data_IF_214020890659
#
_entry.id   IF_214020890659
#
_cell.length_a   1.000
_cell.length_b   1.000
_cell.length_c   1.000
_cell.angle_alpha   90.00
_cell.angle_beta   90.00
_cell.angle_gamma   90.00
#
_symmetry.space_group_name_H-M   'P 1'
#
loop_
_entity.id
_entity.type
_entity.pdbx_description
1 polymer ?
#
# COMPACT_ATOMS: atom_id res chain seq x y z
N UNK A 1 22.57 -23.99 13.60
CA UNK A 1 23.18 -23.88 12.51
C UNK A 1 23.96 -22.47 12.62
N UNK A 2 24.56 -22.51 11.91
CA UNK A 2 25.51 -21.06 12.10
C UNK A 2 24.84 -20.25 10.64
N UNK A 3 24.34 -18.95 11.72
CA UNK A 3 23.74 -18.21 10.21
C UNK A 3 24.66 -17.37 9.36
N UNK A 4 24.57 -17.90 8.29
CA UNK A 4 25.68 -17.02 6.89
C UNK A 4 24.65 -15.46 6.54
N UNK A 5 25.52 -14.80 6.74
CA UNK A 5 24.83 -13.36 6.04
C UNK A 5 26.05 -12.64 4.94
N UNK A 6 25.61 -12.43 4.07
CA UNK A 6 26.33 -11.72 2.70
C UNK A 6 26.18 -10.14 3.10
N UNK A 7 27.83 -9.54 3.25
CA UNK A 7 27.65 -8.13 3.46
C UNK A 7 27.06 -7.15 1.86
N UNK A 8 26.30 -6.34 2.17
CA UNK A 8 25.81 -5.15 1.33
C UNK A 8 26.50 -4.22 0.63
N UNK A 9 27.51 -3.44 1.63
CA UNK A 9 27.98 -2.56 1.62
C UNK A 9 29.63 -2.76 2.19
N UNK A 10 30.61 -2.32 1.77
CA UNK A 10 31.65 -1.94 2.31
C UNK A 10 31.58 -1.26 4.06
N UNK A 11 32.08 -1.71 4.86
CA UNK A 11 32.05 -0.85 6.02
C UNK A 11 33.74 -1.01 6.66
N UNK A 12 34.39 0.15 7.34
CA UNK A 12 35.86 -0.12 7.39
C UNK A 12 35.48 0.50 8.97
N UNK A 13 36.11 -0.43 10.00
CA UNK A 13 36.03 -0.08 11.17
C UNK A 13 36.81 0.75 11.81
N UNK A 14 36.21 1.13 13.23
CA UNK A 14 36.94 2.16 13.95
C UNK A 14 37.91 2.11 14.66
N UNK A 15 39.31 2.47 15.16
CA UNK A 15 40.00 1.88 15.51
C UNK A 15 39.84 1.85 17.15
N UNK A 16 39.65 1.33 18.03
CA UNK A 16 39.19 0.94 19.38
C UNK A 16 37.55 0.28 20.02
N UNK A 17 36.67 0.51 18.29
CA UNK A 17 35.26 0.18 19.05
C UNK A 17 34.78 -0.92 18.82
N UNK A 18 35.85 -2.25 18.77
CA UNK A 18 35.37 -3.33 18.36
C UNK A 18 34.68 -4.19 17.24
N UNK A 19 35.04 -2.92 16.11
CA UNK A 19 34.08 -3.02 15.17
C UNK A 19 35.08 -3.69 13.89
N UNK A 20 34.18 -4.72 12.94
CA UNK A 20 35.05 -5.49 12.24
C UNK A 20 34.42 -4.87 10.83
N UNK A 21 35.74 -4.46 9.76
CA UNK A 21 35.94 -4.00 8.36
C UNK A 21 35.36 -5.11 7.51
N UNK A 22 34.36 -4.69 6.90
CA UNK A 22 33.86 -5.52 5.85
C UNK A 22 33.43 -5.33 4.33
N UNK A 23 33.75 -6.00 3.10
CA UNK A 23 33.67 -5.31 1.75
C UNK A 23 32.46 -6.32 1.05
N UNK A 24 31.76 -5.61 0.50
CA UNK A 24 30.16 -5.73 -0.43
C UNK A 24 30.84 -7.14 -1.28
N UNK A 25 29.59 -7.96 -0.55
CA UNK A 25 29.78 -9.48 -0.90
C UNK A 25 30.74 -10.63 -0.57
N UNK A 26 31.47 -10.18 0.54
CA UNK A 26 31.81 -11.01 1.85
C UNK A 26 30.83 -11.76 2.19
N UNK A 27 31.07 -12.73 2.83
CA UNK A 27 30.18 -13.64 3.63
C UNK A 27 30.71 -13.98 4.76
N UNK A 28 29.65 -13.22 6.01
CA UNK A 28 29.94 -13.28 7.25
C UNK A 28 29.34 -14.69 8.06
N UNK A 29 29.52 -15.00 9.49
CA UNK A 29 28.73 -16.16 10.33
C UNK A 29 28.38 -14.82 11.13
N UNK A 30 27.24 -14.85 11.19
CA UNK A 30 26.91 -14.47 12.56
C UNK A 30 26.71 -14.91 14.08
N UNK A 31 27.14 -14.40 15.06
CA UNK A 31 27.43 -15.23 16.04
C UNK A 31 26.09 -14.78 17.19
N UNK A 32 25.91 -13.28 17.24
CA UNK A 32 24.90 -12.45 18.10
C UNK A 32 24.05 -11.51 17.25
N UNK A 33 22.61 -11.70 17.50
CA UNK A 33 21.75 -10.45 16.61
C UNK A 33 21.28 -9.90 17.75
N UNK A 34 21.38 -10.42 19.34
CA UNK A 34 20.74 -9.52 20.36
C UNK A 34 21.97 -7.90 20.99
N UNK A 35 22.82 -7.54 20.23
CA UNK A 35 23.40 -6.55 20.86
C UNK A 35 23.16 -5.09 20.83
N UNK A 36 21.63 -5.10 20.01
CA UNK A 36 21.39 -4.37 20.10
C UNK A 36 21.91 -3.01 19.48
N UNK A 37 21.15 -1.60 19.24
CA UNK A 37 21.33 -0.59 18.81
C UNK A 37 21.21 -0.12 17.19
N UNK A 38 21.35 -1.88 16.75
CA UNK A 38 21.28 -1.79 15.32
C UNK A 38 22.84 -2.30 14.55
N UNK A 39 23.41 -2.81 15.61
CA UNK A 39 24.54 -3.80 15.44
C UNK A 39 24.50 -4.89 15.24
N UNK A 40 25.64 -6.22 14.83
CA UNK A 40 25.48 -7.46 14.91
C UNK A 40 26.84 -7.77 14.76
N UNK A 41 27.09 -8.81 15.83
CA UNK A 41 28.51 -9.51 15.88
C UNK A 41 28.17 -10.53 14.83
N UNK A 42 29.58 -10.33 14.29
CA UNK A 42 29.75 -11.44 13.02
C UNK A 42 31.24 -11.54 12.92
N UNK A 43 31.63 -13.00 12.33
CA UNK A 43 32.78 -13.55 12.49
C UNK A 43 33.13 -13.40 10.50
N UNK A 44 34.41 -13.15 10.14
CA UNK A 44 34.72 -13.18 8.51
C UNK A 44 35.32 -14.39 8.21
N UNK A 45 35.41 -14.68 7.05
CA UNK A 45 36.32 -15.25 6.49
C UNK A 45 37.72 -15.74 6.87
N UNK A 46 38.13 -14.89 7.35
CA UNK A 46 39.54 -14.91 8.05
C UNK A 46 39.85 -14.92 9.54
N UNK A 47 38.63 -15.45 9.98
CA UNK A 47 38.80 -16.24 11.55
C UNK A 47 38.23 -14.86 12.47
N UNK A 48 38.38 -13.08 11.69
CA UNK A 48 38.13 -11.97 12.84
C UNK A 48 37.18 -11.44 13.48
N UNK A 49 36.64 -11.17 14.40
CA UNK A 49 35.46 -11.27 14.63
C UNK A 49 35.14 -9.42 15.27
N UNK A 50 33.77 -9.40 15.09
CA UNK A 50 33.73 -8.02 15.64
C UNK A 50 32.42 -7.50 15.45
N UNK A 51 32.05 -5.71 15.24
CA UNK A 51 30.58 -5.79 15.23
C UNK A 51 30.47 -4.79 14.33
N UNK A 52 29.67 -5.50 13.35
CA UNK A 52 29.28 -4.98 12.03
C UNK A 52 27.52 -4.19 11.96
N UNK A 53 27.32 -3.08 11.23
CA UNK A 53 25.67 -2.58 11.27
C UNK A 53 25.04 -3.63 10.78
N UNK A 54 23.82 -3.44 11.07
CA UNK A 54 23.00 -4.81 10.97
C UNK A 54 22.59 -4.73 9.52
N UNK A 55 21.98 -3.26 9.20
CA UNK A 55 21.65 -2.48 7.82
C UNK A 55 22.48 -2.88 6.89
N UNK A 56 23.59 -3.32 7.07
CA UNK A 56 24.91 -3.87 5.99
C UNK A 56 25.06 -5.40 5.69
N UNK A 57 24.34 -5.95 6.44
CA UNK A 57 24.32 -7.59 6.26
C UNK A 57 23.16 -7.96 5.50
N UNK A 58 23.12 -8.71 4.98
CA UNK A 58 22.29 -9.40 4.40
C UNK A 58 22.07 -11.23 4.89
N UNK A 59 21.35 -11.39 5.78
CA UNK A 59 21.15 -13.02 6.23
C UNK A 59 20.59 -13.49 5.38
N UNK A 60 21.49 -14.61 4.71
CA UNK A 60 20.58 -15.94 4.08
C UNK A 60 20.12 -16.95 4.54
N UNK A 61 18.52 -16.72 5.10
CA UNK A 61 17.71 -17.57 5.33
C UNK A 61 17.39 -18.49 4.21
N UNK A 62 17.58 -19.94 4.02
CA UNK A 62 16.77 -21.23 3.07
C UNK A 62 15.53 -20.81 3.33
N UNK A 63 14.86 -20.21 2.47
CA UNK A 63 13.49 -20.42 1.85
C UNK A 63 13.06 -19.54 0.61
N UNK A 64 13.16 -20.26 -0.15
CA UNK A 64 12.52 -19.52 -1.68
C UNK A 64 11.13 -19.16 -1.51
N UNK A 65 10.54 -17.77 -0.98
CA UNK A 65 9.28 -17.30 -1.72
C UNK A 65 9.47 -15.70 -1.87
N UNK A 66 9.18 -14.95 -3.07
CA UNK A 66 9.67 -13.34 -2.52
C UNK A 66 8.30 -12.94 -1.70
N UNK A 67 7.76 -12.40 -0.80
CA UNK A 67 6.92 -12.32 0.28
C UNK A 67 7.42 -11.14 0.80
N UNK A 68 6.82 -10.30 1.02
CA UNK A 68 6.55 -8.62 1.14
C UNK A 68 7.38 -8.89 2.89
N UNK A 69 8.35 -8.39 3.17
CA UNK A 69 8.80 -8.20 4.58
C UNK A 69 7.69 -7.34 5.99
N UNK A 70 6.98 -6.64 5.49
CA UNK A 70 6.22 -5.80 6.32
C UNK A 70 5.24 -6.79 7.07
N UNK A 71 5.33 -8.79 6.49
CA UNK A 71 4.16 -9.31 7.23
C UNK A 71 4.55 -9.97 8.33
N UNK A 72 6.33 -10.45 8.03
CA UNK A 72 7.39 -11.17 9.20
C UNK A 72 7.21 -10.51 10.62
N UNK A 73 7.22 -9.41 10.54
CA UNK A 73 7.08 -8.00 12.20
C UNK A 73 5.69 -8.27 12.76
N UNK A 74 4.69 -8.36 12.26
CA UNK A 74 3.48 -8.64 12.96
C UNK A 74 3.40 -10.09 13.27
N UNK A 75 3.74 -11.08 12.70
CA UNK A 75 3.96 -12.24 13.68
C UNK A 75 5.03 -12.66 14.96
N UNK A 76 5.95 -11.63 14.81
CA UNK A 76 7.08 -11.49 15.99
C UNK A 76 6.34 -10.95 17.19
N UNK A 77 5.21 -10.43 17.18
CA UNK A 77 4.39 -9.72 18.88
C UNK A 77 3.62 -10.88 19.34
N UNK A 78 2.96 -12.01 19.10
CA UNK A 78 2.20 -12.84 19.51
C UNK A 78 3.36 -14.41 19.01
N UNK A 79 4.39 -14.75 20.08
CA UNK A 79 4.36 -16.39 19.58
C UNK A 79 3.05 -17.47 20.03
N UNK A 80 2.60 -17.99 19.38
CA UNK A 80 1.45 -19.11 20.09
C UNK A 80 0.47 -19.38 19.12
N UNK A 81 -0.08 -18.57 18.08
CA UNK A 81 -1.56 -18.79 17.30
C UNK A 81 -0.82 -19.05 16.23
N UNK A 82 -1.63 -19.79 15.39
CA UNK A 82 -1.93 -20.31 14.09
C UNK A 82 -1.91 -18.86 12.95
N UNK A 83 -1.51 -19.51 11.53
CA UNK A 83 -1.22 -18.67 10.44
C UNK A 83 -2.20 -17.21 10.05
N UNK A 84 -3.51 -17.90 10.83
CA UNK A 84 -4.70 -16.72 10.13
C UNK A 84 -5.42 -16.90 11.78
N UNK A 85 -5.87 -15.64 12.30
CA UNK A 85 -6.68 -15.07 13.07
C UNK A 85 -8.21 -16.64 13.38
N UNK A 86 -8.22 -16.94 14.59
CA UNK A 86 -8.94 -17.84 14.79
C UNK A 86 -10.61 -17.19 14.92
N UNK A 87 -11.42 -17.46 13.70
CA UNK A 87 -12.57 -16.75 13.85
C UNK A 87 -13.40 -17.84 15.45
N UNK A 88 -13.40 -18.78 15.58
CA UNK A 88 -13.81 -19.38 16.68
C UNK A 88 -14.56 -18.42 18.31
N UNK A 89 -13.10 -17.36 18.30
CA UNK A 89 -13.45 -17.01 19.39
C UNK A 89 -14.27 -16.08 19.57
N UNK A 90 -15.00 -15.64 18.02
CA UNK A 90 -15.88 -14.58 17.87
C UNK A 90 -17.35 -15.68 17.68
N UNK A 91 -17.38 -16.70 17.06
CA UNK A 91 -18.36 -17.58 16.72
C UNK A 91 -18.89 -17.82 17.76
N UNK A 92 -18.16 -18.24 18.99
CA UNK A 92 -19.35 -19.13 19.89
C UNK A 92 -19.63 -17.93 20.96
N UNK A 93 -19.15 -16.88 21.14
CA UNK A 93 -20.18 -15.77 21.81
C UNK A 93 -21.09 -14.84 21.62
N UNK A 94 -22.23 -14.83 22.43
CA UNK A 94 -22.96 -13.68 21.57
C UNK A 94 -22.13 -12.61 22.40
N UNK A 95 -22.76 -11.63 21.29
CA UNK A 95 -21.90 -10.12 21.68
C UNK A 95 -23.16 -9.01 21.75
N UNK A 96 -23.60 -8.56 22.48
CA UNK A 96 -24.57 -7.19 22.92
C UNK A 96 -23.46 -5.87 22.22
N UNK A 97 -24.01 -5.23 21.20
CA UNK A 97 -23.20 -4.63 20.67
C UNK A 97 -23.55 -3.09 21.75
N UNK A 98 -22.48 -2.31 22.30
CA UNK A 98 -23.27 -1.38 22.87
C UNK A 98 -23.38 -0.05 21.66
N UNK A 99 -24.39 0.57 22.15
CA UNK A 99 -25.40 1.78 21.42
C UNK A 99 -24.06 2.64 20.54
N UNK A 100 -22.96 2.80 21.56
CA UNK A 100 -22.40 4.04 20.90
C UNK A 100 -20.99 3.53 20.18
N UNK A 101 -20.69 2.17 19.90
CA UNK A 101 -19.75 1.87 18.87
C UNK A 101 -20.76 0.81 17.80
N UNK A 102 -21.68 0.59 17.52
CA UNK A 102 -22.64 0.20 16.48
C UNK A 102 -22.21 0.52 15.32
N UNK A 103 -21.63 -0.56 14.27
CA UNK A 103 -21.48 -0.16 13.04
C UNK A 103 -22.35 -1.18 12.23
N UNK A 104 -24.01 -0.30 12.06
CA UNK A 104 -24.81 -0.23 11.14
C UNK A 104 -24.59 -0.95 9.67
N UNK A 105 -25.02 -2.21 9.12
CA UNK A 105 -25.08 -2.47 7.93
C UNK A 105 -26.43 -2.24 7.14
N UNK A 106 -26.91 -2.22 5.96
CA UNK A 106 -28.08 -2.15 5.76
C UNK A 106 -28.02 -2.71 4.25
N UNK A 107 -29.50 -3.09 4.07
CA UNK A 107 -29.50 -3.48 2.89
C UNK A 107 -29.84 -2.22 2.22
N UNK A 108 -28.80 -1.94 0.54
CA UNK A 108 -29.17 -0.93 -0.14
C UNK A 108 -29.77 -1.57 -1.54
N UNK A 109 -29.75 -0.71 -2.59
CA UNK A 109 -29.94 -1.00 -3.82
C UNK A 109 -28.97 -2.34 -4.61
N UNK A 110 -27.93 -2.58 -4.13
CA UNK A 110 -27.00 -3.53 -4.54
C UNK A 110 -26.88 -4.43 -3.30
N UNK A 111 -27.37 -4.68 -2.49
CA UNK A 111 -27.41 -5.32 -1.25
C UNK A 111 -27.12 -4.72 -0.47
N UNK A 112 -26.19 -5.60 0.33
CA UNK A 112 -25.48 -5.01 1.74
C UNK A 112 -24.43 -3.91 1.37
N UNK A 113 -24.56 -2.69 2.71
CA UNK A 113 -24.10 -1.64 2.56
C UNK A 113 -23.49 -0.90 3.81
N UNK A 114 -22.89 -0.57 3.70
CA UNK A 114 -22.05 0.51 4.95
C UNK A 114 -22.60 1.67 5.14
N UNK A 115 -23.13 1.94 5.97
CA UNK A 115 -23.53 3.54 6.05
C UNK A 115 -22.82 4.76 6.07
N UNK A 116 -22.94 5.23 5.03
CA UNK A 116 -22.31 6.69 4.47
C UNK A 116 -22.55 7.90 5.12
N UNK A 117 -22.15 8.16 5.93
CA UNK A 117 -21.79 9.64 6.27
C UNK A 117 -22.45 10.64 5.20
N UNK A 118 -23.26 11.28 5.81
CA UNK A 118 -23.56 12.94 4.97
C UNK A 118 -22.80 13.49 4.10
N UNK A 119 -21.29 14.11 5.08
CA UNK A 119 -20.28 15.03 4.54
C UNK A 119 -19.23 14.06 4.68
N UNK A 120 -18.11 14.10 3.10
CA UNK A 120 -17.29 12.83 3.26
C UNK A 120 -16.23 13.33 3.63
N UNK A 121 -15.32 12.96 4.78
CA UNK A 121 -14.00 13.46 5.09
C UNK A 121 -13.34 13.44 3.94
N UNK A 122 -12.29 14.40 3.80
CA UNK A 122 -11.33 14.43 3.12
C UNK A 122 -9.91 15.16 3.85
N UNK A 123 -8.78 14.59 3.55
CA UNK A 123 -7.87 15.38 4.09
C UNK A 123 -6.48 15.58 2.97
N UNK A 124 -5.82 17.16 3.34
CA UNK A 124 -5.06 17.12 2.24
C UNK A 124 -3.45 16.78 2.83
N UNK A 125 -2.98 15.87 2.41
CA UNK A 125 -1.26 15.86 3.00
C UNK A 125 -0.64 16.73 1.84
N UNK A 126 0.32 17.73 2.75
CA UNK A 126 1.02 18.65 2.41
C UNK A 126 2.04 19.20 3.12
N UNK A 127 2.92 20.36 2.33
CA UNK A 127 3.95 20.91 3.61
C UNK A 127 5.15 20.09 3.71
N UNK A 128 5.97 19.70 3.21
CA UNK A 128 6.93 18.23 3.80
C UNK A 128 7.99 19.53 4.43
N UNK A 129 8.09 19.43 5.73
CA UNK A 129 9.12 19.94 6.25
C UNK A 129 10.18 19.19 6.99
N UNK A 130 11.58 19.19 6.91
CA UNK A 130 12.36 18.48 7.95
C UNK A 130 12.05 19.10 9.36
N UNK A 131 11.89 17.99 10.00
CA UNK A 131 11.88 17.86 11.61
C UNK A 131 13.20 17.65 12.74
N UNK A 132 13.51 17.87 13.54
CA UNK A 132 14.70 17.70 14.09
C UNK A 132 14.47 17.03 15.58
N UNK A 133 14.90 15.92 15.70
CA UNK A 133 14.68 15.11 17.60
C UNK A 133 16.59 15.10 18.00
N UNK A 134 16.43 15.15 19.26
CA UNK A 134 17.38 15.43 19.86
C UNK A 134 18.40 16.59 19.82
N UNK A 135 18.24 17.57 19.71
CA UNK A 135 18.62 18.79 19.70
C UNK A 135 19.90 18.41 18.10
N UNK A 136 19.00 17.83 16.94
CA UNK A 136 19.81 18.02 15.95
C UNK A 136 20.03 16.70 15.26
N UNK A 137 20.54 16.03 16.35
CA UNK A 137 21.24 14.62 16.42
C UNK A 137 20.64 13.34 15.16
N UNK A 138 19.19 13.70 15.05
CA UNK A 138 18.03 12.94 14.41
C UNK A 138 17.34 14.04 13.56
N UNK A 139 17.26 14.07 12.15
CA UNK A 139 16.50 14.53 10.87
C UNK A 139 15.49 13.72 10.53
N UNK A 140 14.58 14.22 10.05
CA UNK A 140 13.06 13.49 9.59
C UNK A 140 12.02 14.10 8.86
N UNK A 141 11.26 13.62 7.88
CA UNK A 141 10.26 14.73 7.34
C UNK A 141 8.83 14.03 7.72
N UNK A 142 8.32 15.74 8.04
CA UNK A 142 6.89 15.89 8.31
C UNK A 142 6.03 16.24 7.54
N UNK A 143 4.85 16.09 7.86
CA UNK A 143 3.82 16.36 6.71
C UNK A 143 2.59 16.80 7.32
N UNK A 144 1.84 17.99 6.75
CA UNK A 144 0.56 18.26 7.32
C UNK A 144 -0.08 18.52 6.48
N UNK A 145 -0.83 17.36 7.90
CA UNK A 145 -2.65 17.44 7.22
C UNK A 145 -3.64 17.76 7.68
N UNK A 146 -4.06 18.46 6.65
CA UNK A 146 -5.17 18.77 7.08
C UNK A 146 -6.76 18.73 6.51
N UNK A 147 -7.72 17.99 7.51
CA UNK A 147 -9.03 17.26 6.99
C UNK A 147 -9.98 18.59 6.97
N UNK A 148 -10.76 18.50 5.91
CA UNK A 148 -11.56 19.57 5.47
C UNK A 148 -12.56 19.51 6.32
N UNK A 149 -12.91 18.90 7.35
CA UNK A 149 -13.99 19.16 8.34
C UNK A 149 -13.42 19.94 9.62
N UNK A 150 -12.02 20.76 9.53
CA UNK A 150 -11.83 21.29 10.81
C UNK A 150 -10.74 22.56 10.24
N UNK A 151 -10.38 23.39 10.72
CA UNK A 151 -9.37 24.59 9.98
C UNK A 151 -8.53 24.58 11.20
N UNK A 152 -7.95 23.43 11.72
CA UNK A 152 -6.62 22.99 12.03
C UNK A 152 -6.14 21.44 11.63
N UNK A 153 -4.61 22.04 11.22
CA UNK A 153 -3.67 21.10 10.65
C UNK A 153 -2.82 20.29 11.81
N UNK A 154 -2.64 19.11 12.02
CA UNK A 154 -1.72 18.31 12.51
C UNK A 154 -0.77 18.07 11.42
N UNK A 155 0.96 17.53 12.21
CA UNK A 155 1.99 17.38 11.62
C UNK A 155 2.31 16.42 12.09
N UNK A 156 2.79 15.09 10.57
CA UNK A 156 2.55 13.69 11.27
C UNK A 156 4.21 13.24 10.28
N UNK A 157 5.39 12.68 10.73
CA UNK A 157 5.99 12.02 10.31
C UNK A 157 5.88 10.88 9.90
N UNK A 158 6.57 10.20 8.78
CA UNK A 158 6.09 8.85 8.24
C UNK A 158 5.52 7.70 9.36
N UNK A 159 6.59 7.40 10.62
CA UNK A 159 6.73 6.84 11.51
C UNK A 159 5.12 6.70 11.82
N UNK A 160 4.36 7.87 11.91
CA UNK A 160 3.39 8.15 12.92
C UNK A 160 1.54 7.55 11.71
N UNK A 161 1.99 7.65 10.48
CA UNK A 161 1.59 6.84 9.52
C UNK A 161 1.71 5.02 9.70
N UNK A 162 2.81 4.90 9.92
CA UNK A 162 3.05 3.46 10.12
C UNK A 162 2.29 3.18 11.22
N UNK A 163 2.42 3.53 12.09
CA UNK A 163 1.90 3.18 13.51
C UNK A 163 0.20 3.11 13.41
N UNK A 164 -0.44 4.24 12.77
CA UNK A 164 -1.50 4.56 12.43
C UNK A 164 -2.44 3.28 11.41
N UNK A 165 -1.58 2.87 10.55
CA UNK A 165 -1.02 1.24 9.42
C UNK A 165 -1.49 0.49 10.44
N UNK A 166 -0.68 0.01 11.27
CA UNK A 166 -0.27 -1.16 11.88
C UNK A 166 -1.86 -1.09 13.13
N UNK A 167 -2.40 -0.10 13.58
CA UNK A 167 -3.49 0.02 14.43
C UNK A 167 -4.54 -0.45 14.01
N UNK A 168 -4.60 0.35 12.33
CA UNK A 168 -5.90 -0.13 11.33
C UNK A 168 -5.95 -1.32 11.07
N UNK A 169 -5.00 -1.83 10.59
CA UNK A 169 -4.82 -3.46 10.16
C UNK A 169 -4.97 -4.41 11.38
N UNK A 170 -4.40 -4.06 12.63
CA UNK A 170 -5.00 -4.92 13.88
C UNK A 170 -6.38 -4.98 14.19
N UNK A 171 -7.15 -3.54 13.85
CA UNK A 171 -8.41 -3.78 14.33
C UNK A 171 -9.33 -3.88 13.36
N UNK A 172 -8.96 -3.49 12.18
CA UNK A 172 -10.11 -4.11 10.95
C UNK A 172 -9.66 -4.77 9.56
N UNK A 173 -8.02 -5.30 10.01
CA UNK A 173 -7.85 -6.42 8.57
C UNK A 173 -8.41 -7.66 8.51
N UNK A 174 -9.67 -8.39 9.40
CA UNK A 174 -10.12 -9.27 9.28
C UNK A 174 -11.78 -9.14 8.30
N UNK A 175 -11.94 -7.33 8.03
CA UNK A 175 -13.36 -7.21 7.56
C UNK A 175 -13.29 -6.75 6.54
N UNK A 176 -12.13 -5.79 6.50
CA UNK A 176 -11.77 -4.44 5.37
C UNK A 176 -10.34 -4.33 5.03
N UNK A 177 -10.11 -4.28 3.91
CA UNK A 177 -8.82 -4.18 3.32
C UNK A 177 -8.50 -2.89 3.60
N UNK A 178 -6.95 -2.98 4.32
CA UNK A 178 -6.34 -2.03 4.72
C UNK A 178 -4.71 -1.70 3.74
N UNK A 179 -4.47 -1.22 3.38
CA UNK A 179 -3.62 -1.51 1.89
C UNK A 179 -1.98 -1.06 2.99
N UNK A 180 -1.09 -1.22 2.38
CA UNK A 180 0.33 -0.89 2.77
C UNK A 180 0.43 0.58 1.90
N UNK A 181 1.33 0.91 3.14
CA UNK A 181 1.67 2.42 2.87
C UNK A 181 2.79 2.66 1.96
N UNK A 182 3.82 3.59 0.64
CA UNK A 182 4.51 3.60 0.26
C UNK A 182 6.15 3.42 0.83
N UNK A 183 6.52 2.54 0.66
CA UNK A 183 8.22 1.81 1.30
C UNK A 183 9.10 2.69 2.33
N UNK A 184 9.20 2.52 3.12
CA UNK A 184 10.57 2.89 3.82
C UNK A 184 11.53 2.82 3.06
N UNK A 185 11.88 3.78 2.74
CA UNK A 185 13.28 4.18 1.73
C UNK A 185 14.36 4.92 3.17
N UNK A 186 15.53 4.07 3.54
CA UNK A 186 16.39 4.79 4.18
C UNK A 186 17.44 5.68 3.90
N UNK A 187 18.09 5.33 2.71
CA UNK A 187 18.99 6.01 1.76
C UNK A 187 17.91 7.02 0.69
N UNK A 188 18.62 8.48 0.51
CA UNK A 188 18.01 9.32 -0.14
C UNK A 188 16.72 9.91 -0.17
N UNK A 189 16.29 9.26 1.50
CA UNK A 189 15.07 9.75 2.31
C UNK A 189 14.62 11.18 2.09
N UNK A 190 16.13 12.23 2.02
CA UNK A 190 15.38 14.04 2.24
C UNK A 190 15.75 14.29 0.64
N UNK A 191 15.81 13.22 -0.48
CA UNK A 191 15.92 13.64 -2.13
C UNK A 191 14.46 14.35 -2.43
N UNK A 192 14.74 15.55 -3.36
CA UNK A 192 13.05 16.51 -3.25
C UNK A 192 12.27 15.13 -4.17
N UNK A 193 12.78 14.44 -4.64
CA UNK A 193 11.85 13.68 -6.22
C UNK A 193 11.30 12.88 -5.27
N UNK A 194 11.74 11.77 -4.21
CA UNK A 194 11.75 11.11 -3.22
C UNK A 194 10.72 11.59 -2.21
N UNK A 195 10.87 12.77 -1.74
CA UNK A 195 9.55 13.43 -1.00
C UNK A 195 8.64 13.53 -1.16
N UNK A 196 8.39 14.00 -2.26
CA UNK A 196 7.42 14.10 -4.06
C UNK A 196 6.47 13.16 -3.91
N UNK A 197 7.32 12.19 -4.75
CA UNK A 197 6.59 10.66 -4.54
C UNK A 197 6.04 10.07 -3.63
N UNK A 198 6.86 10.42 -2.18
CA UNK A 198 5.75 10.06 -1.04
C UNK A 198 4.72 10.62 -0.83
N UNK A 199 5.12 11.99 -0.84
CA UNK A 199 3.75 12.42 -0.32
C UNK A 199 2.74 12.27 -1.19
N UNK A 200 2.59 12.75 -2.05
CA UNK A 200 2.08 11.76 -3.40
C UNK A 200 1.00 10.73 -3.03
N UNK A 201 1.80 9.51 -2.59
CA UNK A 201 1.17 8.04 -2.39
C UNK A 201 0.62 8.37 -1.20
N UNK A 202 1.05 9.32 -0.38
CA UNK A 202 0.62 9.31 0.80
C UNK A 202 -0.81 10.35 1.10
N UNK A 203 -1.04 10.81 0.24
CA UNK A 203 -2.22 11.47 -0.37
C UNK A 203 -3.05 10.78 -0.72
N UNK A 204 -2.84 9.92 -1.66
CA UNK A 204 -3.80 8.64 -2.43
C UNK A 204 -3.91 8.10 -1.13
N UNK A 205 -3.43 7.78 -0.40
CA UNK A 205 -3.64 6.34 0.84
C UNK A 205 -5.05 7.00 1.71
N UNK A 206 -4.13 8.24 2.24
CA UNK A 206 -5.35 8.85 3.45
C UNK A 206 -6.57 9.21 2.82
N UNK A 207 -6.56 9.59 1.24
CA UNK A 207 -7.61 10.00 0.79
C UNK A 207 -8.27 8.78 0.91
N UNK A 208 -8.06 7.47 0.20
CA UNK A 208 -8.92 5.91 0.92
C UNK A 208 -9.67 5.46 2.25
N UNK A 209 -8.40 6.17 3.02
CA UNK A 209 -8.94 5.86 4.64
C UNK A 209 -9.87 7.36 5.00
N UNK A 210 -9.91 8.45 4.21
CA UNK A 210 -11.24 9.29 4.81
C UNK A 210 -12.27 8.55 3.68
N UNK A 211 -12.53 8.69 2.55
CA UNK A 211 -13.32 7.95 1.83
C UNK A 211 -14.20 6.57 2.36
N UNK A 212 -13.35 5.93 3.12
CA UNK A 212 -13.66 4.72 3.73
C UNK A 212 -14.93 4.91 4.78
N UNK A 213 -16.40 4.56 4.85
CA UNK A 213 -17.23 4.88 5.97
C UNK A 213 -17.00 4.44 7.63
N UNK A 214 -16.36 3.43 7.33
CA UNK A 214 -16.35 2.58 9.15
C UNK A 214 -14.64 3.14 9.80
N UNK A 215 -13.23 3.31 8.40
CA UNK A 215 -12.38 3.61 9.06
C UNK A 215 -12.45 5.17 9.29
N UNK A 216 -13.02 6.02 8.59
CA UNK A 216 -12.90 7.19 8.29
C UNK A 216 -13.51 8.03 9.60
N UNK A 217 -14.91 7.45 10.53
CA UNK A 217 -15.17 7.47 11.44
C UNK A 217 -14.83 6.62 12.69
N UNK A 218 -14.06 6.20 12.47
CA UNK A 218 -13.19 5.48 14.12
C UNK A 218 -12.17 5.89 14.50
N UNK A 219 -12.65 5.75 15.89
CA UNK A 219 -11.58 6.69 16.96
C UNK A 219 -10.18 7.13 16.64
N UNK A 220 -9.71 6.13 15.93
CA UNK A 220 -8.28 5.85 16.19
C UNK A 220 -7.84 6.66 14.85
N UNK A 221 -8.41 6.91 14.02
CA UNK A 221 -8.33 7.94 12.55
C UNK A 221 -8.29 8.79 13.05
N UNK A 222 -9.78 9.59 13.61
CA UNK A 222 -9.91 10.46 14.08
C UNK A 222 -8.96 11.30 15.14
N UNK A 223 -8.41 10.43 15.89
CA UNK A 223 -7.19 11.02 16.72
C UNK A 223 -6.22 11.23 16.24
N UNK A 224 -5.74 10.52 14.89
CA UNK A 224 -4.64 10.90 14.17
C UNK A 224 -5.15 12.13 13.37
N UNK A 225 -6.31 12.66 13.27
CA UNK A 225 -6.23 14.32 12.64
C UNK A 225 -6.49 14.94 13.67
N UNK A 226 -6.90 15.10 14.71
CA UNK A 226 -7.63 16.07 15.28
C UNK A 226 -7.16 16.08 16.53
N UNK A 227 -6.11 15.48 16.82
CA UNK A 227 -5.34 15.96 18.39
C UNK A 227 -4.93 17.28 18.66
N UNK A 228 -4.57 17.40 19.74
CA UNK A 228 -4.87 19.04 20.63
C UNK A 228 -3.40 19.17 20.74
N UNK A 229 -2.67 18.27 21.29
CA UNK A 229 -1.34 18.80 21.73
C UNK A 229 -0.63 17.29 22.06
N UNK A 230 1.09 17.11 22.31
CA UNK A 230 1.39 16.00 22.45
C UNK A 230 0.52 15.35 23.71
N UNK A 231 0.30 15.57 25.15
CA UNK A 231 -0.21 14.94 25.78
C UNK A 231 -1.99 14.24 25.11
N UNK A 232 -2.58 14.85 24.46
CA UNK A 232 -3.38 14.27 23.71
C UNK A 232 -3.23 13.37 22.76
N UNK A 233 -2.20 13.28 21.97
CA UNK A 233 -1.49 12.22 20.79
C UNK A 233 -1.11 11.12 22.06
N UNK A 234 -0.15 10.90 22.57
CA UNK A 234 0.08 10.20 23.70
C UNK A 234 -0.69 9.29 24.47
N UNK A 235 -1.91 10.03 25.08
CA UNK A 235 -2.90 9.07 25.59
C UNK A 235 -3.86 8.56 24.70
N UNK A 236 -4.24 8.73 23.79
CA UNK A 236 -4.80 8.21 22.66
C UNK A 236 -4.34 7.41 21.96
N UNK A 237 -2.88 7.42 21.68
CA UNK A 237 -2.51 6.54 21.15
C UNK A 237 -2.22 5.24 22.33
N UNK A 238 -2.17 5.39 23.73
CA UNK A 238 -1.87 4.19 24.22
C UNK A 238 -3.69 3.80 24.12
N UNK A 239 -4.95 4.55 24.46
CA UNK A 239 -6.03 3.83 24.13
C UNK A 239 -6.69 2.85 23.02
N UNK A 240 -5.61 3.36 21.61
CA UNK A 240 -5.87 2.75 20.68
C UNK A 240 -5.38 1.46 20.42
N UNK A 241 -3.87 1.23 21.08
CA UNK A 241 -2.87 0.34 21.29
C UNK A 241 -3.65 -1.09 22.53
N UNK A 242 -4.95 -0.42 23.20
CA UNK A 242 -5.35 -1.24 24.55
C UNK A 242 -6.33 -1.97 24.26
N UNK A 243 -6.96 -1.66 22.59
CA UNK A 243 -8.17 -1.88 22.32
C UNK A 243 -8.39 -3.51 22.38
N UNK A 244 -9.20 -3.91 22.58
CA UNK A 244 -9.48 -5.45 22.57
C UNK A 244 -10.56 -5.71 21.47
N UNK A 245 -11.39 -4.66 20.59
CA UNK A 245 -12.38 -5.16 19.55
C UNK A 245 -11.24 -5.03 18.17
N UNK A 246 -10.10 -5.77 18.18
CA UNK A 246 -9.68 -6.10 17.10
C UNK A 246 -9.82 -7.18 16.69
N UNK A 247 -8.73 -7.72 15.24
CA UNK A 247 -9.34 -8.98 14.19
C UNK A 247 -10.84 -9.31 14.32
N UNK A 248 -10.78 -10.86 14.78
CA UNK A 248 -12.18 -11.08 14.64
C UNK A 248 -12.88 -10.43 15.44
N UNK A 249 -12.50 -9.68 16.65
CA UNK A 249 -13.41 -9.27 17.82
C UNK A 249 -14.40 -7.68 17.28
N UNK A 250 -13.54 -6.83 15.74
CA UNK A 250 -14.41 -6.15 15.27
C UNK A 250 -15.97 -6.37 14.85
N UNK A 251 -15.94 -7.72 14.35
CA UNK A 251 -17.34 -8.25 13.63
C UNK A 251 -18.38 -7.91 15.31
N UNK A 252 -17.95 -8.25 16.45
CA UNK A 252 -18.90 -7.89 17.82
C UNK A 252 -19.30 -6.72 17.84
N UNK A 253 -18.71 -5.41 16.84
CA UNK A 253 -18.90 -3.88 16.91
C UNK A 253 -20.13 -4.16 15.61
N UNK A 254 -20.32 -5.03 14.84
CA UNK A 254 -21.11 -4.84 13.70
C UNK A 254 -22.36 -5.62 13.75
N UNK A 255 -23.60 -4.44 13.46
CA UNK A 255 -25.15 -4.66 13.81
C UNK A 255 -25.90 -4.91 12.42
N UNK A 256 -25.97 -5.85 11.57
CA UNK A 256 -26.86 -6.20 10.48
C UNK A 256 -28.32 -6.47 11.43
N UNK A 257 -28.87 -5.53 10.86
CA UNK A 257 -30.44 -5.89 11.22
C UNK A 257 -31.26 -6.52 10.05
N UNK A 258 -30.94 -7.88 9.80
CA UNK A 258 -30.75 -8.73 8.77
C UNK A 258 -31.12 -10.23 9.15
N UNK A 259 -31.93 -11.00 8.33
CA UNK A 259 -31.98 -12.30 8.06
C UNK A 259 -30.56 -12.83 8.51
N UNK A 260 -30.89 -14.27 9.11
CA UNK A 260 -29.75 -15.15 9.42
C UNK A 260 -29.34 -15.87 7.98
N UNK A 261 -28.58 -16.17 7.64
CA UNK A 261 -27.95 -16.69 5.89
C UNK A 261 -27.70 -18.03 6.85
N UNK A 262 -27.76 -18.83 5.04
CA UNK A 262 -27.64 -20.44 5.15
C UNK A 262 -25.66 -20.45 5.37
N UNK A 263 -25.02 -21.10 5.92
CA UNK A 263 -23.75 -21.44 5.10
C UNK A 263 -23.31 -21.47 3.96
N UNK A 264 -24.12 -22.49 3.03
CA UNK A 264 -24.04 -22.69 1.87
C UNK A 264 -24.10 -21.12 0.76
N UNK A 265 -25.10 -20.57 1.50
CA UNK A 265 -25.45 -19.49 0.84
C UNK A 265 -24.26 -18.21 1.01
N UNK A 266 -23.63 -18.06 2.30
CA UNK A 266 -22.23 -17.55 2.81
C UNK A 266 -20.97 -17.99 2.01
N UNK A 267 -20.85 -19.49 2.07
CA UNK A 267 -19.39 -19.98 1.21
C UNK A 267 -19.81 -19.25 -0.12
N UNK A 268 -20.71 -19.75 -0.48
CA UNK A 268 -20.78 -19.72 -2.67
C UNK A 268 -20.73 -17.72 -2.68
N UNK A 269 -20.88 -16.99 -1.56
CA UNK A 269 -20.50 -15.57 -1.84
C UNK A 269 -19.33 -15.11 -1.59
N UNK A 270 -18.45 -15.71 -0.67
CA UNK A 270 -16.90 -16.26 -0.25
C UNK A 270 -16.28 -16.34 -1.50
N UNK A 271 -16.81 -17.24 -2.17
CA UNK A 271 -16.14 -18.22 -3.31
C UNK A 271 -16.16 -17.43 -4.55
N UNK A 272 -17.39 -16.69 -4.45
CA UNK A 272 -17.47 -15.54 -5.52
C UNK A 272 -16.58 -14.13 -5.58
N UNK A 273 -16.43 -14.01 -4.19
CA UNK A 273 -15.29 -12.46 -4.25
C UNK A 273 -13.94 -12.97 -4.02
N UNK A 274 -13.98 -13.99 -3.89
CA UNK A 274 -12.46 -15.17 -4.17
C UNK A 274 -11.92 -15.38 -5.50
N UNK A 275 -13.03 -15.63 -6.24
CA UNK A 275 -12.61 -15.71 -7.97
C UNK A 275 -12.16 -14.61 -8.49
N UNK A 276 -13.66 -13.39 -8.15
CA UNK A 276 -13.20 -12.02 -8.59
C UNK A 276 -11.81 -11.48 -7.94
N UNK A 277 -11.46 -11.30 -6.80
CA UNK A 277 -10.37 -10.64 -6.14
C UNK A 277 -8.75 -10.98 -6.84
N UNK A 278 -9.09 -12.42 -7.35
CA UNK A 278 -7.70 -12.56 -7.62
C UNK A 278 -7.49 -12.69 -9.31
N UNK A 279 -8.64 -12.97 -10.50
CA UNK A 279 -8.68 -12.42 -11.14
C UNK A 279 -7.82 -10.87 -11.14
N UNK A 280 -9.18 -10.38 -10.70
CA UNK A 280 -8.79 -8.61 -10.79
C UNK A 280 -7.42 -8.52 -10.59
N UNK A 281 -6.42 -9.21 -9.50
CA UNK A 281 -5.21 -8.77 -9.57
C UNK A 281 -3.93 -9.42 -10.27
N UNK A 282 -4.76 -10.28 -10.98
CA UNK A 282 -3.76 -10.44 -12.28
C UNK A 282 -3.69 -9.82 -13.54
N UNK A 283 -4.77 -9.37 -13.43
CA UNK A 283 -5.25 -8.34 -14.52
C UNK A 283 -4.50 -7.22 -14.60
N UNK A 284 -4.60 -6.58 -12.71
CA UNK A 284 -4.11 -5.28 -12.31
C UNK A 284 -2.53 -5.70 -12.71
N UNK A 285 -2.01 -6.67 -12.14
CA UNK A 285 -0.48 -6.71 -12.60
C UNK A 285 -0.05 -6.98 -13.90
N UNK A 286 -0.67 -7.48 -15.26
CA UNK A 286 -0.19 -7.67 -16.72
C UNK A 286 -0.67 -5.98 -16.64
N UNK A 287 -1.35 -5.20 -16.41
CA UNK A 287 -1.69 -4.01 -16.71
C UNK A 287 -0.59 -2.91 -16.31
N UNK A 288 0.01 -3.38 -15.05
CA UNK A 288 1.32 -2.56 -14.47
C UNK A 288 2.40 -3.11 -15.29
N UNK A 289 2.39 -4.30 -15.61
CA UNK A 289 3.90 -4.42 -16.70
C UNK A 289 3.62 -4.51 -18.10
N UNK A 290 3.03 -3.75 -18.43
CA UNK A 290 3.08 -3.49 -19.67
C UNK A 290 3.16 -1.96 -19.82
N UNK A 291 2.29 -1.18 -18.70
CA UNK A 291 2.53 0.14 -18.55
C UNK A 291 3.90 0.82 -18.46
N UNK A 292 4.95 -0.13 -17.42
CA UNK A 292 6.10 -0.13 -17.08
C UNK A 292 7.18 -0.37 -18.28
N UNK A 293 6.61 -1.32 -18.84
CA UNK A 293 7.87 -1.49 -19.86
C UNK A 293 7.15 -0.07 -21.19
N UNK A 294 5.95 0.14 -21.14
CA UNK A 294 5.99 1.13 -22.16
C UNK A 294 6.87 2.71 -21.77
N UNK A 295 6.25 3.05 -20.09
CA UNK A 295 6.75 3.84 -19.51
C UNK A 295 8.51 3.71 -20.11
N UNK A 296 9.22 2.91 -19.79
CA UNK A 296 10.68 2.52 -20.10
C UNK A 296 11.07 3.34 -21.27
N UNK A 297 10.26 2.75 -22.27
CA UNK A 297 10.40 2.86 -24.07
C UNK A 297 10.22 4.00 -24.27
N UNK A 298 9.09 5.07 -23.74
CA UNK A 298 8.81 6.16 -23.77
C UNK A 298 10.27 7.59 -23.49
N UNK A 299 10.60 6.45 -22.38
CA UNK A 299 11.56 7.69 -21.82
C UNK A 299 12.91 7.30 -21.84
N UNK A 300 13.02 6.24 -22.72
CA UNK A 300 14.60 6.25 -22.64
C UNK A 300 14.78 5.65 -24.58
N UNK A 301 14.87 4.38 -25.38
CA UNK A 301 14.81 4.40 -26.61
C UNK A 301 13.65 4.98 -27.98
N UNK A 302 12.91 5.39 -27.20
CA UNK A 302 11.69 6.04 -28.61
C UNK A 302 12.19 7.53 -28.71
N UNK A 303 12.18 8.30 -27.27
CA UNK A 303 13.20 9.12 -27.39
C UNK A 303 14.67 9.73 -28.26
N UNK A 304 15.42 8.54 -27.82
CA UNK A 304 16.68 8.26 -28.36
C UNK A 304 16.76 8.49 -29.98
N UNK A 305 15.60 7.64 -30.64
CA UNK A 305 15.10 7.10 -31.94
C UNK A 305 14.65 8.51 -32.61
N UNK A 306 13.80 9.41 -32.01
CA UNK A 306 13.12 10.35 -32.83
C UNK A 306 14.81 11.55 -32.48
N UNK A 307 15.47 11.64 -31.31
CA UNK A 307 16.99 12.70 -31.12
C UNK A 307 17.46 12.38 -33.09
N UNK A 308 17.96 10.72 -32.94
CA UNK A 308 18.70 10.41 -33.96
C UNK A 308 18.57 10.87 -35.51
N UNK A 309 16.91 10.64 -35.25
CA UNK A 309 16.04 10.95 -37.02
C UNK A 309 16.09 12.58 -36.90
N UNK A 310 16.13 13.53 -35.88
CA UNK A 310 16.04 14.95 -36.17
C UNK A 310 17.66 15.34 -36.57
N UNK A 311 18.83 14.90 -35.57
CA UNK A 311 19.88 14.94 -36.10
C UNK A 311 20.18 14.85 -37.34
N UNK A 312 19.89 13.22 -38.39
CA UNK A 312 20.11 13.12 -39.72
C UNK A 312 19.91 14.05 -40.41
N UNK A 313 18.29 14.62 -40.22
CA UNK A 313 17.91 15.87 -40.90
C UNK A 313 18.37 16.93 -41.18
N UNK A 314 19.27 17.05 -39.97
CA UNK A 314 19.94 18.44 -39.57
C UNK A 314 21.19 18.26 -40.53
N UNK A 315 22.02 16.83 -40.69
CA UNK A 315 23.31 16.91 -41.25
C UNK A 315 23.07 16.58 -42.39
N UNK A 316 22.07 16.37 -42.99
CA UNK A 316 21.52 16.29 -44.72
C UNK A 316 21.12 17.77 -45.16
N UNK A 317 20.37 18.47 -44.19
CA UNK A 317 20.19 19.74 -44.55
C UNK A 317 21.55 21.20 -44.58
N UNK A 318 22.37 21.03 -43.69
CA UNK A 318 23.94 21.11 -43.78
C UNK A 318 24.79 20.92 -45.04
N UNK A 319 24.48 19.86 -46.11
CA UNK A 319 25.05 19.02 -46.61
C UNK A 319 24.50 19.79 -47.71
N UNK A 320 23.11 19.90 -47.45
CA UNK A 320 22.74 20.28 -48.90
C UNK A 320 22.84 22.08 -49.16
N UNK A 321 23.52 22.68 -48.04
CA UNK A 321 23.62 23.78 -48.16
C UNK A 321 25.07 24.55 -48.44
N UNK A 322 25.74 23.72 -48.68
CA UNK A 322 26.71 23.57 -48.94
C UNK A 322 27.25 23.61 -50.88
N UNK A 323 26.11 22.84 -51.39
CA UNK A 323 26.10 23.06 -52.66
C UNK A 323 26.34 24.32 -53.67
N UNK A 324 26.45 25.47 -53.56
CA UNK A 324 26.33 26.58 -53.73
C UNK A 324 24.93 26.85 -55.11
N UNK A 325 24.28 25.93 -55.22
CA UNK A 325 22.87 25.25 -55.95
C UNK A 325 21.99 26.90 -56.15
N UNK A 326 21.61 27.31 -56.93
CA UNK A 326 20.83 28.67 -56.95
C UNK A 326 19.52 28.22 -57.08
N UNK A 327 18.73 26.85 -56.88
CA UNK A 327 17.23 26.27 -56.58
C UNK A 327 17.11 25.81 -55.35
N UNK A 328 17.96 26.42 -54.53
CA UNK A 328 17.99 25.89 -52.89
C UNK A 328 16.50 26.16 -52.39
N UNK A 329 16.01 27.07 -52.83
CA UNK A 329 14.96 27.43 -52.27
C UNK A 329 13.60 26.46 -52.44
N UNK A 330 13.90 25.61 -53.02
CA UNK A 330 13.04 24.21 -53.50
C UNK A 330 13.16 23.64 -52.19
N UNK A 331 13.91 23.70 -51.83
CA UNK A 331 13.97 21.80 -50.45
C UNK A 331 13.55 22.44 -49.51
N UNK A 332 12.66 21.65 -48.98
CA UNK A 332 11.87 22.50 -47.48
C UNK A 332 12.95 22.23 -46.53
N UNK A 333 13.35 23.25 -46.20
CA UNK A 333 14.27 23.77 -44.89
C UNK A 333 13.92 23.20 -43.58
N UNK A 334 15.08 22.30 -43.30
CA UNK A 334 15.34 21.63 -41.38
C UNK A 334 14.39 22.75 -40.77
N UNK A 335 13.64 22.07 -40.18
CA UNK A 335 12.64 22.54 -38.82
C UNK A 335 13.64 22.67 -37.74
N UNK A 336 13.92 23.70 -36.58
CA UNK A 336 14.37 23.31 -35.10
C UNK A 336 13.25 22.68 -34.78
N UNK A 337 11.84 22.89 -34.76
CA UNK A 337 10.87 22.13 -34.06
C UNK A 337 11.15 20.77 -34.28
N UNK A 338 11.40 20.12 -34.59
CA UNK A 338 11.63 18.38 -34.93
C UNK A 338 12.21 17.70 -33.68
N UNK A 339 13.15 19.05 -32.61
CA UNK A 339 13.75 18.90 -31.19
C UNK A 339 12.37 18.75 -30.66
N UNK A 340 11.59 20.06 -30.50
CA UNK A 340 10.27 19.35 -29.84
C UNK A 340 9.45 18.22 -29.51
N UNK A 341 9.64 17.46 -30.52
CA UNK A 341 8.85 16.21 -30.70
C UNK A 341 9.22 15.67 -29.35
N UNK A 342 10.57 15.08 -29.56
CA UNK A 342 11.16 13.90 -28.77
C UNK A 342 10.81 14.48 -27.31
N UNK A 343 11.43 15.69 -26.89
CA UNK A 343 11.37 16.61 -25.67
C UNK A 343 9.40 16.32 -25.08
N UNK A 344 8.59 16.42 -26.27
CA UNK A 344 7.26 16.17 -25.76
C UNK A 344 6.69 14.29 -25.45
N UNK A 345 7.40 13.56 -25.90
CA UNK A 345 7.78 11.80 -25.61
C UNK A 345 7.93 11.74 -24.62
N UNK A 346 9.00 12.56 -23.72
CA UNK A 346 9.57 11.75 -22.52
C UNK A 346 8.86 12.58 -21.28
N UNK A 347 8.32 13.65 -21.53
CA UNK A 347 7.17 14.25 -20.45
C UNK A 347 6.02 13.65 -20.56
N UNK A 348 5.37 13.18 -21.37
CA UNK A 348 4.07 12.41 -21.67
C UNK A 348 3.39 11.70 -20.80
N UNK A 349 4.68 10.50 -20.46
CA UNK A 349 3.67 9.14 -18.96
C UNK A 349 3.78 10.42 -17.99
N UNK A 350 4.57 10.89 -18.20
CA UNK A 350 4.19 11.89 -16.28
C UNK A 350 2.69 12.95 -16.18
N UNK A 351 2.27 12.78 -17.43
CA UNK A 351 0.64 13.34 -17.35
C UNK A 351 -0.66 12.59 -17.37
N UNK A 352 -0.47 11.27 -18.35
CA UNK A 352 -1.11 9.99 -18.18
C UNK A 352 -0.87 8.57 -17.41
N UNK A 353 0.29 8.20 -17.87
CA UNK A 353 0.68 6.80 -17.63
C UNK A 353 0.68 6.72 -16.45
N UNK A 354 1.54 7.67 -15.68
CA UNK A 354 1.58 7.95 -14.22
C UNK A 354 0.38 7.78 -13.56
N UNK A 355 -0.69 8.49 -13.65
CA UNK A 355 -2.00 8.47 -12.83
C UNK A 355 -2.98 6.99 -12.95
N UNK A 356 -2.32 6.11 -14.40
CA UNK A 356 -2.95 4.71 -14.53
C UNK A 356 -2.16 3.88 -13.91
N UNK A 357 -0.76 4.18 -13.72
CA UNK A 357 0.03 3.20 -12.89
C UNK A 357 -0.24 3.46 -11.33
N UNK A 358 -0.33 4.39 -10.60
CA UNK A 358 -0.44 4.98 -9.36
C UNK A 358 -1.69 4.06 -9.34
N UNK A 359 -2.70 4.77 -9.70
CA UNK A 359 -4.25 4.30 -9.29
C UNK A 359 -3.86 2.15 -9.57
N UNK A 360 -3.53 1.45 -10.68
CA UNK A 360 -3.58 0.60 -10.41
C UNK A 360 -2.34 -0.23 -9.20
N UNK A 361 -1.51 0.80 -8.98
CA UNK A 361 -0.46 0.32 -7.61
C UNK A 361 -1.43 0.62 -6.48
N UNK A 362 -2.33 1.74 -6.48
CA UNK A 362 -3.53 1.62 -4.88
C UNK A 362 -4.12 -0.28 -5.02
N UNK A 363 -4.66 -0.22 -6.40
CA UNK A 363 -5.57 -1.43 -6.37
C UNK A 363 -5.11 -2.82 -6.17
N UNK A 364 -3.65 -2.66 -6.43
CA UNK A 364 -2.82 -3.91 -6.08
C UNK A 364 -2.72 -4.25 -4.72
N UNK A 365 -2.66 -3.34 -4.28
CA UNK A 365 -2.12 -2.86 -2.79
C UNK A 365 -3.71 -3.15 -1.76
N UNK A 366 -5.30 -3.03 -1.98
CA UNK A 366 -5.88 -3.39 -1.98
C UNK A 366 -6.29 -4.93 -2.16
N UNK A 367 -6.23 -5.52 -2.73
CA UNK A 367 -6.89 -6.85 -3.55
C UNK A 367 -5.43 -7.96 -2.68
N UNK A 368 -4.42 -7.50 -2.72
CA UNK A 368 -3.02 -8.33 -1.63
C UNK A 368 -3.63 -8.05 -0.65
N UNK A 369 -4.59 -7.73 0.16
CA UNK A 369 -5.80 -7.61 1.47
C UNK A 369 -6.39 -8.68 1.31
N UNK A 370 -7.18 -9.43 0.47
CA UNK A 370 -8.32 -10.16 0.05
C UNK A 370 -7.89 -11.43 0.43
N UNK A 371 -6.66 -12.10 0.36
CA UNK A 371 -6.48 -13.66 0.03
C UNK A 371 -6.38 -13.85 1.70
N UNK A 372 -6.14 -13.10 3.06
CA UNK A 372 -5.79 -13.36 4.03
C UNK A 372 -7.39 -13.06 4.80
N UNK A 373 -8.03 -11.61 4.34
CA UNK A 373 -9.21 -11.39 4.83
C UNK A 373 -10.42 -12.90 4.70
N UNK A 374 -10.43 -13.06 2.93
CA UNK A 374 -11.30 -14.45 2.56
C UNK A 374 -10.55 -15.56 3.63
N UNK A 375 -9.37 -15.94 4.05
CA UNK A 375 -9.16 -16.99 4.62
C UNK A 375 -9.68 -16.79 5.71
N UNK A 376 -10.02 -15.96 6.59
CA UNK A 376 -10.48 -15.89 8.14
C UNK A 376 -12.24 -16.31 7.55
N UNK A 377 -13.02 -15.43 7.07
CA UNK A 377 -13.89 -15.86 6.50
C UNK A 377 -14.25 -17.83 5.72
N UNK A 378 -13.49 -18.20 4.98
CA UNK A 378 -12.85 -19.74 4.91
C UNK A 378 -13.60 -20.56 6.32
N UNK A 379 -12.19 -20.20 7.18
CA UNK A 379 -12.03 -21.15 8.28
C UNK A 379 -13.04 -20.76 9.29
N UNK A 380 -14.26 -19.57 9.22
CA UNK A 380 -15.57 -19.03 10.13
C UNK A 380 -16.51 -20.48 9.38
N UNK A 381 -16.97 -20.30 7.66
CA UNK A 381 -17.29 -20.95 7.60
C UNK A 381 -17.47 -23.01 7.59
N UNK A 382 -15.91 -23.22 7.78
CA UNK A 382 -15.87 -24.50 7.90
C UNK A 382 -16.01 -24.90 9.70
N UNK A 383 -15.57 -23.81 10.62
CA UNK A 383 -16.18 -24.04 11.83
C UNK A 383 -17.68 -24.53 12.01
N UNK A 384 -18.45 -23.55 11.49
CA UNK A 384 -20.39 -23.10 11.06
C UNK A 384 -20.53 -24.98 10.61
N UNK A 385 -20.09 -25.01 9.79
CA UNK A 385 -20.45 -26.39 8.79
C UNK A 385 -20.71 -27.44 9.73
N UNK A 386 -19.00 -27.77 10.84
CA UNK A 386 -18.54 -28.70 11.59
C UNK A 386 -19.47 -28.65 12.90
N UNK A 387 -20.58 -27.78 13.07
CA UNK A 387 -21.03 -27.50 14.11
C UNK A 387 -22.56 -28.32 14.61
N UNK A 388 -22.99 -29.20 13.65
CA UNK A 388 -23.73 -30.30 13.60
C UNK A 388 -22.77 -31.29 14.66
N UNK A 389 -21.64 -31.85 13.99
CA UNK A 389 -20.87 -32.85 14.63
C UNK A 389 -20.29 -32.53 16.30
N UNK A 390 -20.10 -31.55 16.44
CA UNK A 390 -19.81 -30.37 18.14
C UNK A 390 -20.93 -30.94 19.00
N UNK A 391 -22.42 -30.19 18.46
CA UNK A 391 -23.10 -30.53 19.51
C UNK A 391 -23.50 -32.18 19.44
N UNK A 392 -23.02 -33.03 18.24
CA UNK A 392 -23.62 -34.29 18.18
C UNK A 392 -22.08 -34.99 19.04
N UNK A 393 -21.47 -34.46 19.63
CA UNK A 393 -20.52 -34.96 20.30
C UNK A 393 -20.00 -34.64 21.91
N UNK A 394 -20.86 -33.70 21.93
CA UNK A 394 -21.27 -32.75 23.24
C UNK A 394 -19.97 -31.77 23.19
N UNK A 395 -19.62 -30.96 22.50
CA UNK A 395 -18.39 -29.86 22.32
C UNK A 395 -18.83 -28.63 22.25
N UNK A 396 -20.04 -28.33 22.15
CA UNK A 396 -20.87 -27.04 22.04
C UNK A 396 -22.38 -27.67 22.39
N UNK A 397 -23.38 -26.11 22.41
CA UNK A 397 -24.62 -26.64 23.17
C UNK A 397 -24.95 -26.41 21.79
N UNK A 398 -27.02 -26.60 21.49
CA UNK A 398 -27.51 -26.43 20.38
C UNK A 398 -27.38 -24.45 20.45
N UNK A 399 -27.82 -24.13 21.63
CA UNK A 399 -27.73 -22.49 21.06
C UNK A 399 -26.18 -21.78 20.67
N UNK A 400 -24.82 -22.50 21.06
CA UNK A 400 -23.84 -22.13 20.75
C UNK A 400 -23.96 -22.05 19.26
N UNK A 401 -24.53 -23.42 18.67
CA UNK A 401 -24.79 -23.34 17.03
C UNK A 401 -25.40 -22.30 16.48
N UNK A 402 -26.63 -22.57 17.13
CA UNK A 402 -27.33 -20.88 16.90
C UNK A 402 -26.69 -19.58 16.68
N UNK A 403 -25.67 -18.98 17.54
CA UNK A 403 -24.67 -18.07 18.01
C UNK A 403 -24.33 -18.12 16.65
N UNK A 404 -23.06 -19.29 16.58
CA UNK A 404 -22.24 -19.70 14.89
C UNK A 404 -22.71 -18.93 13.84
N UNK A 405 -24.13 -19.37 13.68
CA UNK A 405 -24.56 -19.14 12.40
C UNK A 405 -25.24 -17.92 12.26
N UNK A 406 -25.42 -17.23 13.39
CA UNK A 406 -25.70 -15.76 13.39
C UNK A 406 -24.64 -14.73 13.22
N UNK A 407 -23.00 -15.25 13.83
CA UNK A 407 -22.16 -14.87 13.99
C UNK A 407 -21.32 -14.44 12.44
N UNK A 408 -21.66 -16.17 11.41
CA UNK A 408 -21.35 -16.36 10.84
C UNK A 408 -21.59 -15.40 9.64
N UNK A 409 -23.48 -15.22 9.94
CA UNK A 409 -24.01 -14.10 8.86
C UNK A 409 -23.75 -12.78 9.11
N UNK A 410 -23.06 -12.34 10.22
CA UNK A 410 -22.70 -11.15 10.28
C UNK A 410 -21.09 -10.86 9.36
N UNK A 411 -20.59 -11.61 9.37
CA UNK A 411 -18.89 -11.99 8.66
C UNK A 411 -19.46 -11.26 7.62
N UNK A 412 -20.29 -12.40 7.06
CA UNK A 412 -21.03 -12.52 5.66
C UNK A 412 -21.47 -11.22 5.14
N UNK A 413 -22.60 -10.72 5.89
CA UNK A 413 -22.95 -8.96 5.30
C UNK A 413 -22.15 -8.39 5.73
N UNK A 414 -21.15 -8.03 6.92
CA UNK A 414 -19.58 -7.36 6.23
C UNK A 414 -18.99 -7.31 5.13
N UNK A 415 -18.44 -8.70 4.49
CA UNK A 415 -17.60 -8.53 2.95
C UNK A 415 -18.53 -8.61 2.50
N UNK A 416 -19.66 -8.69 2.26
CA UNK A 416 -21.06 -8.17 1.09
C UNK A 416 -20.80 -6.51 1.21
N UNK A 417 -21.28 -5.87 2.51
CA UNK A 417 -20.55 -4.12 2.43
C UNK A 417 -19.54 -4.15 2.03
N UNK A 418 -18.01 -4.40 2.62
CA UNK A 418 -17.03 -4.33 1.87
C UNK A 418 -16.99 -4.18 0.47
N UNK A 419 -17.21 -5.48 -0.49
CA UNK A 419 -17.19 -5.62 -1.64
C UNK A 419 -17.86 -4.07 -2.14
N UNK A 420 -19.17 -4.21 -2.23
CA UNK A 420 -19.96 -3.22 -2.65
C UNK A 420 -19.21 -1.64 -2.52
N UNK A 421 -18.36 -1.52 -0.83
CA UNK A 421 -17.69 0.09 -0.73
C UNK A 421 -16.57 -0.82 -2.20
N UNK A 422 -15.67 -1.57 -2.56
CA UNK A 422 -15.10 -1.80 -3.12
C UNK A 422 -15.44 -1.74 -4.68
N UNK A 423 -16.42 -2.08 -5.07
CA UNK A 423 -17.19 -1.97 -6.44
C UNK A 423 -17.36 -0.92 -6.88
N UNK A 424 -18.03 -0.12 -6.11
CA UNK A 424 -18.56 1.43 -5.98
C UNK A 424 -17.16 2.28 -6.34
N UNK A 425 -16.10 2.12 -5.55
CA UNK A 425 -14.78 3.01 -5.78
C UNK A 425 -14.04 2.81 -6.84
N UNK A 426 -14.48 1.26 -7.65
CA UNK A 426 -13.37 0.73 -8.63
C UNK A 426 -14.35 1.16 -9.30
N UNK A 427 -15.34 1.39 -10.29
CA UNK A 427 -16.01 1.97 -11.07
C UNK A 427 -15.45 3.13 -11.36
N UNK A 428 -15.72 4.58 -10.19
CA UNK A 428 -15.43 5.82 -10.28
C UNK A 428 -13.80 6.01 -10.67
N UNK A 429 -12.96 5.62 -9.67
CA UNK A 429 -11.70 5.25 -9.79
C UNK A 429 -11.10 5.00 -11.36
N UNK A 430 -11.71 3.82 -11.95
CA UNK A 430 -11.37 3.53 -13.25
C UNK A 430 -11.72 4.31 -14.09
N UNK A 431 -12.99 4.37 -14.26
CA UNK A 431 -13.48 5.46 -15.50
C UNK A 431 -13.25 7.21 -15.10
N UNK A 432 -12.39 7.69 -13.93
CA UNK A 432 -11.85 8.60 -14.02
C UNK A 432 -10.53 8.66 -14.77
N UNK A 433 -9.76 7.65 -14.35
CA UNK A 433 -8.59 7.58 -14.71
C UNK A 433 -7.95 6.79 -16.05
N UNK A 434 -9.29 5.84 -16.61
CA UNK A 434 -9.50 5.76 -17.89
C UNK A 434 -9.40 7.25 -19.18
N UNK A 435 -10.25 8.07 -18.93
CA UNK A 435 -11.13 9.27 -18.94
C UNK A 435 -9.64 10.30 -19.27
N UNK A 436 -8.83 10.26 -18.32
CA UNK A 436 -7.87 11.16 -17.95
C UNK A 436 -6.52 10.51 -19.37
N UNK A 437 -6.39 9.88 -19.29
CA UNK A 437 -5.59 8.83 -19.69
C UNK A 437 -5.99 8.81 -21.41
N UNK A 438 -7.08 8.87 -22.01
CA UNK A 438 -7.19 9.18 -22.93
C UNK A 438 -7.66 10.74 -23.40
N UNK A 439 -7.91 11.59 -22.66
CA UNK A 439 -8.03 12.93 -22.62
C UNK A 439 -6.55 13.34 -23.14
N UNK A 440 -5.87 12.86 -22.35
CA UNK A 440 -4.10 13.47 -22.49
C UNK A 440 -3.40 12.54 -23.92
N UNK A 441 -3.70 11.68 -23.84
CA UNK A 441 -3.49 10.80 -24.81
C UNK A 441 -3.29 11.74 -26.56
N UNK A 442 -5.08 12.23 -26.78
CA UNK A 442 -5.81 12.90 -27.44
C UNK A 442 -4.80 14.14 -27.31
N UNK A 443 -4.53 14.74 -26.61
CA UNK A 443 -3.87 16.42 -26.50
C UNK A 443 -2.65 16.01 -26.73
N UNK A 444 -1.90 14.86 -26.58
CA UNK A 444 -0.20 14.78 -27.15
C UNK A 444 -0.15 14.47 -28.73
N UNK A 445 -1.32 13.70 -29.20
CA UNK A 445 -0.92 13.17 -30.71
C UNK A 445 -1.69 14.70 -31.41
N UNK A 446 -2.57 15.33 -30.39
CA UNK A 446 -2.88 17.00 -31.40
C UNK A 446 -1.65 17.57 -31.11
N UNK A 447 -1.14 17.75 -30.07
CA UNK A 447 0.30 18.36 -30.35
C UNK A 447 1.18 18.07 -31.23
N UNK A 448 1.57 17.39 -31.26
CA UNK A 448 2.38 16.38 -32.33
C UNK A 448 2.35 16.98 -34.03
N UNK A 449 0.98 16.22 -34.08
CA UNK A 449 0.27 17.33 -34.98
C UNK A 449 0.58 18.89 -35.31
N UNK A 450 -0.05 19.49 -33.92
CA UNK A 450 0.11 21.26 -34.47
C UNK A 450 2.10 21.24 -34.32
N UNK A 451 2.73 20.33 -34.12
CA UNK A 451 4.12 20.87 -34.31
C UNK A 451 4.94 20.18 -35.64
N UNK A 452 4.41 19.25 -36.01
CA UNK A 452 4.26 18.60 -37.44
C UNK A 452 4.19 19.86 -38.56
N UNK A 453 3.38 20.34 -38.91
CA UNK A 453 2.60 21.02 -39.60
C UNK A 453 2.61 22.65 -40.04
N UNK A 454 3.77 23.09 -39.18
CA UNK A 454 3.70 24.08 -38.87
C UNK A 454 5.73 24.31 -39.10
#
# INVERSE_FOLDING_TARGET
MAVKAQVLYDFTAEPGNNELSVQEGEMLTVMNQAVGGGWVEAQNSKGQTGLVPEDYIQVKSHTKYSHCPYMQNFFILFPGFSKTPNPEVYLLKNYMCAENDRLPIYMGEVGPVWLYPQTQLDCVVAHPKKGTKMYGLKSYIEYQIAPNTTHKSVNHRYKHFDWLYERLLEKFGCAIPIPSLPDKQVTGRFEDEFIKMRMERLQGWMSRMCRHPVVSNSEVFQLFLTYKDEKDWKEGKRKAEKDERVGVMVFSTMDPEMRELDPTEVEKKCETFSHFSRSMDDGVKDLLAVGHLHWKRCAGPLQKEYQRIGKAFQSLSSVFNTSAYQGKNQILPYSPKWNKHYFLLFYQPKKDLHFLLETNNEYKGLLGCFPDLIGVHRAAIEKVKEADRLVAMNKIGPQDKQTMQKNLSTMSYALQAEMNHFHSNRIYDYNRVMQLYLQEQVQFYETIIKVMYI
#
